data_IF_851234092928
#
_entry.id   IF_851234092928
#
_cell.length_a   1.000
_cell.length_b   1.000
_cell.length_c   1.000
_cell.angle_alpha   90.00
_cell.angle_beta   90.00
_cell.angle_gamma   90.00
#
_symmetry.space_group_name_H-M   'P 1'
#
loop_
_entity.id
_entity.type
_entity.pdbx_description
1 polymer ?
#
# COMPACT_ATOMS: atom_id res chain seq x y z
N UNK A 1 5.83 18.13 31.57
CA UNK A 1 6.12 16.47 30.60
C UNK A 1 5.57 16.33 29.77
N UNK A 2 6.10 16.70 28.75
CA UNK A 2 5.44 16.94 26.89
C UNK A 2 5.70 15.64 26.08
N UNK A 3 6.32 14.25 26.63
CA UNK A 3 6.92 13.41 25.39
C UNK A 3 5.47 13.09 25.09
N UNK A 4 5.33 13.11 23.52
CA UNK A 4 4.91 12.46 22.90
C UNK A 4 4.89 11.21 21.64
N UNK A 5 4.40 9.70 22.06
CA UNK A 5 5.33 8.50 21.27
C UNK A 5 5.46 8.92 19.63
N UNK A 6 6.31 8.55 19.60
CA UNK A 6 6.64 8.61 17.83
C UNK A 6 5.34 8.16 17.15
N UNK A 7 4.49 8.67 16.11
CA UNK A 7 3.18 7.82 15.60
C UNK A 7 4.01 6.27 14.81
N UNK A 8 3.14 5.66 14.77
CA UNK A 8 3.87 3.84 13.90
C UNK A 8 4.03 4.84 12.47
N UNK A 9 5.05 4.64 11.93
CA UNK A 9 5.24 4.82 10.55
C UNK A 9 4.40 4.16 9.98
N UNK A 10 3.16 4.53 8.51
CA UNK A 10 3.31 2.73 8.31
C UNK A 10 4.57 2.61 7.62
N UNK A 11 4.36 0.85 7.26
CA UNK A 11 5.51 0.10 6.54
C UNK A 11 5.06 0.47 5.10
N UNK A 12 4.27 0.68 4.57
CA UNK A 12 4.30 0.45 2.89
C UNK A 12 3.75 1.78 2.76
N UNK A 13 4.03 2.36 2.05
CA UNK A 13 2.90 3.60 0.87
C UNK A 13 2.78 2.62 -0.41
N UNK A 14 1.86 3.70 -1.01
CA UNK A 14 1.04 3.52 -2.38
C UNK A 14 1.69 4.80 -3.56
N UNK A 15 2.55 3.89 -4.44
CA UNK A 15 2.90 4.84 -5.36
C UNK A 15 2.18 4.94 -6.10
N UNK A 16 1.27 3.71 -6.61
CA UNK A 16 0.40 3.37 -7.89
C UNK A 16 -0.30 2.27 -7.80
N UNK A 17 -1.33 2.39 -8.90
CA UNK A 17 -2.06 1.59 -9.26
C UNK A 17 -2.31 1.41 -10.67
N UNK A 18 -2.00 0.14 -11.13
CA UNK A 18 -2.72 -0.42 -12.68
C UNK A 18 -3.56 -1.08 -12.60
N UNK A 19 -4.66 -0.28 -13.11
CA UNK A 19 -5.84 -1.17 -13.21
C UNK A 19 -5.94 -1.14 -15.05
N UNK A 20 -5.89 -2.46 -15.44
CA UNK A 20 -6.25 -3.19 -17.06
C UNK A 20 -7.67 -2.22 -17.01
N UNK A 21 -7.60 -2.26 -18.89
CA UNK A 21 -9.45 -2.32 -19.45
C UNK A 21 -9.94 -3.28 -19.65
N UNK A 22 -9.33 -4.69 -19.80
CA UNK A 22 -9.64 -6.20 -20.15
C UNK A 22 -9.38 -6.50 -18.91
N UNK A 23 -10.29 -8.06 -19.24
CA UNK A 23 -10.70 -8.35 -17.56
C UNK A 23 -9.37 -9.65 -17.59
N UNK A 24 -8.31 -10.04 -18.32
CA UNK A 24 -7.41 -10.67 -18.36
C UNK A 24 -5.92 -11.15 -18.05
N UNK A 25 -6.05 -9.12 -17.79
CA UNK A 25 -4.75 -8.57 -17.21
C UNK A 25 -5.22 -8.53 -15.80
N UNK A 26 -4.10 -8.96 -14.74
CA UNK A 26 -4.62 -8.66 -13.32
C UNK A 26 -4.59 -6.72 -12.77
N UNK A 27 -5.05 -6.68 -11.59
CA UNK A 27 -4.88 -5.64 -11.45
C UNK A 27 -3.21 -5.33 -10.56
N UNK A 28 -3.06 -4.60 -10.30
CA UNK A 28 -1.36 -4.42 -9.77
C UNK A 28 -1.29 -2.89 -9.00
N UNK A 29 -0.52 -3.26 -8.08
CA UNK A 29 -0.42 -1.80 -6.94
C UNK A 29 1.08 -1.79 -6.72
N UNK A 30 1.89 -0.85 -6.85
CA UNK A 30 3.14 -0.39 -6.53
C UNK A 30 3.84 0.01 -5.48
N UNK A 31 3.97 -0.83 -4.25
CA UNK A 31 4.19 -0.42 -3.17
C UNK A 31 5.26 0.06 -3.05
N UNK A 32 5.74 1.01 -1.88
CA UNK A 32 6.93 1.52 -1.82
C UNK A 32 6.93 0.66 0.05
N UNK A 33 8.08 -0.21 0.51
CA UNK A 33 8.54 -0.12 1.95
C UNK A 33 9.27 0.85 2.80
N UNK A 34 8.20 1.42 3.76
CA UNK A 34 9.22 2.54 3.85
C UNK A 34 10.53 2.13 4.77
N UNK A 35 10.96 1.18 5.43
CA UNK A 35 11.79 1.03 6.01
C UNK A 35 13.04 0.96 5.46
N UNK A 36 12.72 0.25 4.03
CA UNK A 36 13.86 -0.01 3.57
C UNK A 36 13.69 0.21 2.23
N UNK A 37 13.35 1.15 1.71
CA UNK A 37 13.56 1.96 0.65
C UNK A 37 13.01 0.94 -1.00
N UNK A 38 12.44 -0.23 -0.96
CA UNK A 38 11.86 -1.09 -1.67
C UNK A 38 10.88 -0.92 -2.67
N UNK A 39 10.76 -1.00 -3.57
CA UNK A 39 9.44 -1.04 -4.54
C UNK A 39 9.09 -2.21 -4.66
N UNK A 40 7.61 -2.94 -4.94
CA UNK A 40 7.22 -4.04 -4.95
C UNK A 40 6.13 -4.00 -5.83
N UNK A 41 5.93 -4.59 -6.69
CA UNK A 41 4.60 -4.67 -7.87
C UNK A 41 3.67 -5.94 -6.96
N UNK A 42 2.45 -5.56 -7.11
CA UNK A 42 2.18 -6.66 -6.11
C UNK A 42 0.78 -6.71 -6.97
N UNK A 43 -0.12 -7.90 -7.14
CA UNK A 43 -1.73 -8.04 -7.24
C UNK A 43 -1.98 -8.78 -5.90
N UNK A 44 -3.23 -8.56 -5.95
CA UNK A 44 -4.36 -9.40 -5.90
C UNK A 44 -4.28 -10.86 -4.73
N UNK A 45 -3.91 -11.02 -3.96
CA UNK A 45 -3.53 -12.38 -3.05
C UNK A 45 -2.11 -12.24 -2.93
N UNK A 46 -1.32 -11.11 -3.21
CA UNK A 46 0.42 -11.50 -3.30
C UNK A 46 0.35 -11.34 -1.43
N UNK A 47 1.51 -11.90 -0.86
CA UNK A 47 2.19 -11.60 0.24
C UNK A 47 3.31 -10.73 0.39
N UNK A 48 2.71 -9.51 1.20
CA UNK A 48 4.02 -8.49 0.83
C UNK A 48 5.00 -8.97 2.22
N UNK A 49 4.63 -9.40 3.51
CA UNK A 49 5.39 -10.09 4.22
C UNK A 49 4.70 -10.99 4.97
N UNK A 50 5.42 -11.68 6.25
CA UNK A 50 4.33 -13.05 6.79
C UNK A 50 3.35 -13.19 7.05
N UNK A 51 2.73 -11.90 7.74
CA UNK A 51 1.51 -11.61 8.11
C UNK A 51 0.52 -10.51 6.85
N UNK A 52 1.29 -10.04 6.05
CA UNK A 52 0.51 -9.24 5.54
C UNK A 52 0.05 -9.42 3.87
N UNK A 53 -1.10 -9.46 3.30
CA UNK A 53 -1.46 -9.63 1.82
C UNK A 53 -2.37 -8.86 1.30
N UNK A 54 -1.88 -8.93 -0.22
CA UNK A 54 -2.97 -8.11 -0.90
C UNK A 54 -4.49 -8.26 -0.68
N UNK A 55 -5.40 -7.67 -0.61
CA UNK A 55 -6.78 -8.03 -0.67
C UNK A 55 -7.69 -7.46 -1.50
N UNK A 56 -7.25 -6.44 -1.77
CA UNK A 56 -8.21 -5.54 -3.07
C UNK A 56 -7.34 -4.43 -3.55
N UNK A 57 -7.90 -4.29 -5.08
CA UNK A 57 -7.07 -2.76 -5.68
C UNK A 57 -7.87 -2.26 -6.25
N UNK A 58 -7.92 -0.63 -6.07
CA UNK A 58 -8.74 0.22 -6.30
C UNK A 58 -8.13 1.55 -7.24
N UNK A 59 -8.87 1.89 -7.97
CA UNK A 59 -8.49 3.19 -8.32
C UNK A 59 -7.51 4.40 -7.15
N UNK A 60 -6.21 4.65 -7.18
CA UNK A 60 -5.20 5.35 -6.15
C UNK A 60 -5.68 4.37 -4.47
N UNK A 61 -6.09 3.62 -4.82
CA UNK A 61 -6.35 3.06 -3.26
C UNK A 61 -5.80 1.26 -3.15
N UNK A 62 -5.50 0.75 -2.12
CA UNK A 62 -5.16 -0.61 -2.33
C UNK A 62 -5.53 -0.95 -0.44
N UNK A 63 -5.82 -2.01 -0.49
CA UNK A 63 -6.66 -2.89 0.91
C UNK A 63 -5.33 -3.92 1.13
N UNK A 64 -4.89 -3.59 2.13
CA UNK A 64 -3.53 -4.81 2.46
C UNK A 64 -4.43 -5.18 3.95
N UNK A 65 -4.44 -6.97 3.81
CA UNK A 65 -5.04 -7.48 5.63
C UNK A 65 -3.56 -7.58 6.13
N UNK A 66 -3.91 -7.57 7.25
CA UNK A 66 -2.77 -7.72 8.19
C UNK A 66 -3.22 -8.56 9.45
N UNK A 67 -2.77 -9.96 9.64
CA UNK A 67 -3.09 -10.55 10.72
C UNK A 67 -4.39 -10.54 10.95
N UNK A 68 -5.82 -10.61 10.02
CA UNK A 68 -6.76 -10.43 10.29
C UNK A 68 -7.51 -9.09 10.54
N UNK A 69 -6.50 -7.59 10.70
CA UNK A 69 -6.87 -6.60 9.89
C UNK A 69 -6.64 -6.04 9.00
N UNK A 70 -7.77 -5.17 8.68
CA UNK A 70 -7.89 -4.61 7.33
C UNK A 70 -7.14 -3.64 7.26
N UNK A 71 -6.35 -2.48 6.10
CA UNK A 71 -6.11 -1.39 6.19
C UNK A 71 -6.24 -0.79 4.43
N UNK A 72 -6.78 -0.14 4.49
CA UNK A 72 -6.72 0.64 3.60
C UNK A 72 -5.29 1.50 3.19
N UNK A 73 -4.81 1.75 1.98
CA UNK A 73 -3.71 2.65 2.12
C UNK A 73 -4.60 3.58 0.80
N UNK A 74 -3.87 5.15 0.69
CA UNK A 74 -4.70 6.06 -0.66
C UNK A 74 -2.85 6.13 -1.19
N UNK A 75 -3.13 6.96 -2.50
CA UNK A 75 -2.24 7.54 -2.78
C UNK A 75 -1.94 8.86 -2.21
N UNK A 76 -1.05 9.10 -0.84
CA UNK A 76 -0.63 9.93 -0.43
C UNK A 76 0.12 11.23 -1.60
N UNK A 77 -0.91 11.83 -2.29
CA UNK A 77 -0.02 13.09 -2.84
C UNK A 77 -0.07 13.86 -1.97
N UNK A 78 0.99 14.15 -1.13
CA UNK A 78 0.98 15.70 -0.49
C UNK A 78 1.19 16.43 -1.99
N UNK A 79 0.13 17.37 -1.38
CA UNK A 79 -0.06 18.51 -2.71
C UNK A 79 1.60 19.34 -2.65
N UNK A 80 2.43 18.93 -3.76
CA UNK A 80 3.81 20.34 -3.17
C UNK A 80 3.00 21.73 -4.26
N UNK A 81 2.44 22.24 -2.59
CA UNK A 81 2.24 24.00 -3.15
C UNK A 81 4.34 24.41 -3.47
N UNK A 82 4.39 24.69 -4.90
CA UNK A 82 5.03 25.43 -4.89
C UNK A 82 4.58 27.25 -4.59
#
# INVERSE_FOLDING_TARGET
>A
MGWRPPRPREPYRLLGTILPKDTNTPKQAILQRTTASSTNIVSIGDKLDADTRVVDIQPKQVTLEKAGVQRTLGINTTPLLK
#
